data_IF_170848878240
#
_entry.id   IF_170848878240
#
_cell.length_a   1.000
_cell.length_b   1.000
_cell.length_c   1.000
_cell.angle_alpha   90.00
_cell.angle_beta   90.00
_cell.angle_gamma   90.00
#
_symmetry.space_group_name_H-M   'P 1'
#
loop_
_entity.id
_entity.type
_entity.pdbx_description
1 polymer ?
#
# COMPACT_ATOMS: atom_id res chain seq x y z
N UNK A 1 18.74 -34.25 -27.73
CA UNK A 1 17.61 -33.19 -26.97
C UNK A 1 17.76 -31.70 -26.68
N UNK A 2 16.41 -31.39 -28.00
CA UNK A 2 15.95 -30.39 -28.32
C UNK A 2 15.27 -29.80 -27.01
N UNK A 3 15.50 -29.09 -26.08
CA UNK A 3 14.91 -28.26 -25.30
C UNK A 3 13.92 -27.28 -26.20
N UNK A 4 12.69 -27.02 -25.15
CA UNK A 4 11.13 -26.45 -26.38
C UNK A 4 12.14 -25.25 -26.66
N UNK A 5 12.35 -24.88 -28.00
CA UNK A 5 12.93 -23.61 -28.47
C UNK A 5 12.00 -22.70 -28.32
N UNK A 6 10.89 -22.61 -27.98
CA UNK A 6 10.20 -21.18 -27.63
C UNK A 6 10.33 -20.53 -26.63
N UNK A 7 10.37 -21.08 -25.27
CA UNK A 7 10.12 -20.19 -24.12
C UNK A 7 10.85 -19.98 -22.94
N UNK A 8 12.28 -20.85 -23.38
CA UNK A 8 13.69 -20.48 -22.53
C UNK A 8 14.39 -19.16 -23.01
N UNK A 9 15.01 -18.52 -22.39
CA UNK A 9 15.79 -17.08 -22.88
C UNK A 9 17.23 -17.60 -21.88
N UNK A 10 17.06 -17.59 -20.97
CA UNK A 10 18.53 -18.05 -20.23
C UNK A 10 18.29 -19.35 -19.04
N UNK A 11 19.51 -19.70 -18.74
CA UNK A 11 19.51 -20.90 -17.52
C UNK A 11 19.57 -20.03 -16.07
N UNK A 12 18.91 -19.98 -15.73
CA UNK A 12 19.21 -19.70 -13.91
C UNK A 12 20.06 -20.64 -13.55
N UNK A 13 19.87 -21.90 -13.26
CA UNK A 13 21.07 -22.77 -12.83
C UNK A 13 20.57 -24.23 -12.91
N UNK A 14 20.98 -25.15 -12.53
CA UNK A 14 20.82 -26.33 -12.77
C UNK A 14 21.09 -27.70 -10.92
N UNK A 15 20.99 -28.59 -11.12
CA UNK A 15 21.23 -29.78 -10.30
C UNK A 15 21.30 -30.81 -11.01
N UNK A 16 21.64 -31.67 -10.50
CA UNK A 16 21.38 -33.59 -10.59
C UNK A 16 19.74 -33.67 -11.45
N UNK A 17 18.97 -33.58 -10.65
CA UNK A 17 18.16 -33.58 -11.28
C UNK A 17 16.46 -32.42 -11.88
N UNK A 18 17.18 -31.38 -11.43
CA UNK A 18 16.40 -30.12 -11.88
C UNK A 18 17.08 -29.27 -12.87
N UNK A 19 16.30 -28.16 -13.80
CA UNK A 19 16.94 -27.20 -14.57
C UNK A 19 16.17 -26.43 -14.26
N UNK A 20 16.50 -24.94 -14.15
CA UNK A 20 15.56 -23.70 -13.54
C UNK A 20 16.46 -22.71 -14.97
N UNK A 21 14.84 -22.52 -15.79
CA UNK A 21 15.05 -21.66 -16.92
C UNK A 21 14.46 -20.45 -16.72
N UNK A 22 14.47 -19.13 -17.50
CA UNK A 22 14.09 -17.89 -17.18
C UNK A 22 13.76 -17.70 -18.82
N UNK A 23 12.78 -16.85 -18.92
CA UNK A 23 12.41 -16.31 -19.91
C UNK A 23 11.54 -15.08 -19.43
N UNK A 24 11.71 -13.77 -20.21
CA UNK A 24 11.29 -12.15 -19.49
C UNK A 24 9.68 -12.38 -18.86
N UNK A 25 8.94 -13.30 -19.12
CA UNK A 25 7.51 -13.59 -18.42
C UNK A 25 7.27 -14.49 -17.90
N UNK A 26 8.35 -15.51 -17.10
CA UNK A 26 8.58 -16.65 -16.69
C UNK A 26 9.83 -17.07 -15.85
N UNK A 27 9.51 -17.79 -15.20
CA UNK A 27 10.68 -19.26 -14.87
C UNK A 27 10.02 -20.28 -14.54
N UNK A 28 10.57 -21.31 -14.97
CA UNK A 28 10.34 -22.93 -14.90
C UNK A 28 11.53 -23.80 -14.29
N UNK A 29 10.82 -24.99 -13.74
CA UNK A 29 11.57 -26.06 -13.69
C UNK A 29 11.06 -26.96 -14.39
N UNK A 30 12.50 -27.67 -14.74
CA UNK A 30 12.05 -29.17 -15.80
C UNK A 30 12.69 -30.43 -14.72
N UNK A 31 12.12 -31.22 -14.70
CA UNK A 31 12.47 -32.18 -14.12
C UNK A 31 13.80 -33.30 -15.11
N UNK A 32 14.69 -33.13 -15.18
CA UNK A 32 15.89 -34.07 -16.02
C UNK A 32 15.96 -35.28 -16.16
N UNK A 33 15.31 -35.81 -15.21
CA UNK A 33 15.16 -37.40 -15.19
C UNK A 33 14.85 -38.03 -15.93
N UNK A 34 15.94 -39.09 -16.65
CA UNK A 34 15.83 -40.31 -18.14
C UNK A 34 14.48 -40.76 -18.42
N UNK A 35 13.72 -41.22 -17.52
CA UNK A 35 12.79 -41.82 -17.55
C UNK A 35 11.31 -40.64 -18.37
N UNK A 36 11.32 -39.84 -18.02
CA UNK A 36 10.40 -38.48 -18.26
C UNK A 36 10.66 -38.07 -19.85
N UNK A 37 9.28 -38.23 -20.70
CA UNK A 37 9.09 -37.69 -21.67
C UNK A 37 9.49 -36.09 -21.51
N UNK A 38 8.94 -35.33 -22.78
CA UNK A 38 9.43 -34.18 -22.92
C UNK A 38 8.17 -33.12 -22.56
N UNK A 39 6.70 -33.37 -22.38
CA UNK A 39 5.48 -33.22 -22.07
C UNK A 39 5.73 -33.66 -20.45
N UNK A 40 6.23 -34.54 -19.67
CA UNK A 40 6.30 -34.51 -18.30
C UNK A 40 6.98 -34.16 -17.23
N UNK A 41 8.14 -33.36 -18.27
CA UNK A 41 9.47 -32.60 -17.37
C UNK A 41 9.29 -31.01 -17.05
N UNK A 42 8.04 -30.52 -17.32
CA UNK A 42 7.65 -29.60 -16.92
C UNK A 42 7.06 -29.49 -15.40
N UNK A 43 7.70 -29.23 -14.41
CA UNK A 43 7.41 -29.29 -12.92
C UNK A 43 6.45 -28.38 -12.43
N UNK A 44 7.06 -27.10 -12.53
CA UNK A 44 6.28 -25.70 -12.48
C UNK A 44 6.39 -24.43 -13.29
N UNK A 45 5.88 -23.17 -13.27
CA UNK A 45 5.90 -22.55 -13.76
C UNK A 45 5.24 -21.00 -13.12
N UNK A 46 6.07 -20.40 -12.73
CA UNK A 46 5.38 -18.97 -12.14
C UNK A 46 5.61 -18.28 -13.16
N UNK A 47 4.71 -16.97 -13.29
CA UNK A 47 4.79 -16.53 -13.95
C UNK A 47 5.02 -14.87 -13.41
N UNK A 48 5.90 -14.41 -14.06
CA UNK A 48 6.58 -13.02 -13.90
C UNK A 48 5.76 -11.71 -14.51
N UNK A 49 5.67 -10.37 -14.00
CA UNK A 49 4.94 -9.06 -15.20
C UNK A 49 6.21 -8.95 -15.97
N UNK A 50 7.16 -8.68 -15.79
CA UNK A 50 8.11 -8.40 -16.54
C UNK A 50 10.07 -8.59 -15.89
N UNK A 51 10.44 -9.37 -16.41
CA UNK A 51 11.87 -9.80 -16.17
C UNK A 51 13.04 -8.59 -17.26
N UNK A 52 13.38 -7.87 -16.52
CA UNK A 52 14.34 -7.39 -18.04
C UNK A 52 16.15 -7.86 -17.96
N UNK A 53 16.11 -8.33 -16.66
CA UNK A 53 17.67 -9.13 -16.20
C UNK A 53 17.25 -10.82 -16.16
N UNK A 54 18.62 -10.95 -15.71
CA UNK A 54 19.24 -12.72 -15.41
C UNK A 54 18.62 -12.74 -14.00
N UNK A 55 17.46 -13.58 -13.06
CA UNK A 55 18.14 -14.18 -12.06
C UNK A 55 19.31 -14.92 -12.08
N UNK A 56 19.44 -15.80 -10.18
CA UNK A 56 20.56 -16.01 -9.76
C UNK A 56 19.65 -17.77 -9.09
N UNK A 57 20.28 -18.73 -9.20
CA UNK A 57 20.54 -20.28 -8.62
C UNK A 57 20.35 -19.67 -6.87
N UNK A 58 20.28 -19.26 -6.31
CA UNK A 58 20.63 -19.61 -4.31
C UNK A 58 20.11 -20.93 -3.86
N UNK A 59 21.23 -21.45 -2.91
CA UNK A 59 20.89 -22.71 -2.05
C UNK A 59 19.77 -23.43 -1.69
N UNK A 60 18.77 -22.26 -1.49
CA UNK A 60 17.62 -22.68 -0.88
C UNK A 60 16.45 -22.13 -2.02
N UNK A 61 16.30 -21.32 -2.86
CA UNK A 61 15.69 -20.39 -3.42
C UNK A 61 16.11 -19.63 -5.06
N UNK A 62 15.50 -19.68 -6.14
CA UNK A 62 15.64 -18.73 -6.96
C UNK A 62 15.09 -17.36 -6.57
N UNK A 63 16.59 -16.40 -7.15
CA UNK A 63 16.06 -14.81 -7.09
C UNK A 63 16.15 -14.27 -8.25
N UNK A 64 15.40 -14.20 -8.59
CA UNK A 64 14.93 -13.46 -9.97
C UNK A 64 13.90 -11.77 -10.13
N UNK A 65 14.53 -11.02 -11.06
CA UNK A 65 14.48 -9.87 -11.89
C UNK A 65 12.26 -10.02 -11.74
N UNK A 66 11.71 -9.17 -11.15
CA UNK A 66 10.22 -8.97 -11.75
C UNK A 66 9.93 -7.38 -11.33
N UNK A 67 10.28 -6.98 -12.90
CA UNK A 67 10.07 -5.24 -13.18
C UNK A 67 10.97 -4.47 -11.81
N UNK A 68 10.24 -3.79 -10.97
CA UNK A 68 11.00 -3.12 -10.01
C UNK A 68 11.69 -3.84 -8.83
N UNK A 69 11.52 -4.79 -8.85
CA UNK A 69 11.87 -5.56 -7.71
C UNK A 69 12.17 -7.09 -7.87
N UNK A 70 12.76 -7.90 -7.23
CA UNK A 70 13.09 -9.29 -6.88
C UNK A 70 12.10 -10.23 -6.06
N UNK A 71 12.30 -10.69 -7.16
CA UNK A 71 11.10 -12.24 -6.26
C UNK A 71 11.66 -13.17 -5.60
N UNK A 72 12.03 -14.00 -4.42
CA UNK A 72 12.41 -15.12 -4.13
C UNK A 72 11.35 -16.10 -4.46
N UNK A 73 11.85 -17.23 -5.34
CA UNK A 73 10.65 -18.18 -5.53
C UNK A 73 11.30 -19.39 -4.90
N UNK A 74 10.37 -20.17 -4.30
CA UNK A 74 10.71 -21.29 -3.68
C UNK A 74 11.12 -22.41 -5.13
N UNK A 75 12.43 -23.28 -4.85
CA UNK A 75 12.82 -24.07 -5.99
C UNK A 75 11.96 -25.09 -6.18
N UNK A 76 11.49 -26.01 -5.26
CA UNK A 76 10.26 -26.58 -5.19
C UNK A 76 9.14 -27.02 -6.17
N UNK A 77 8.55 -26.04 -5.63
CA UNK A 77 7.10 -25.89 -6.44
C UNK A 77 6.83 -24.27 -6.68
N UNK A 78 7.99 -23.20 -7.00
CA UNK A 78 7.98 -22.15 -8.25
C UNK A 78 7.15 -21.22 -7.26
N UNK A 79 6.90 -21.31 -6.05
CA UNK A 79 5.94 -20.25 -5.19
C UNK A 79 6.81 -18.77 -4.64
N UNK A 80 6.47 -18.16 -4.47
CA UNK A 80 6.59 -16.85 -4.31
C UNK A 80 6.82 -16.90 -2.30
N UNK A 81 8.20 -16.47 -2.58
CA UNK A 81 8.62 -16.82 -0.62
C UNK A 81 8.76 -15.15 -0.70
N UNK A 82 9.40 -14.37 -0.45
CA UNK A 82 9.89 -12.69 -0.74
C UNK A 82 9.29 -12.31 -2.07
N UNK A 83 9.24 -10.91 -1.85
CA UNK A 83 9.92 -9.83 -2.25
C UNK A 83 10.65 -8.49 -2.32
N UNK A 84 11.22 -8.14 -2.76
CA UNK A 84 12.31 -7.10 -2.48
C UNK A 84 11.93 -5.92 -3.32
N UNK A 85 11.44 -4.96 -2.69
CA UNK A 85 11.21 -3.63 -3.67
C UNK A 85 12.58 -3.10 -3.46
N UNK A 86 13.13 -2.74 -4.82
CA UNK A 86 14.39 -2.02 -4.75
C UNK A 86 14.06 -1.05 -4.69
N UNK A 87 15.03 -0.08 -4.30
CA UNK A 87 15.14 1.57 -4.34
C UNK A 87 16.21 1.77 -5.30
N UNK A 88 15.92 1.42 -6.50
CA UNK A 88 16.43 1.77 -7.42
C UNK A 88 16.31 3.21 -7.92
N UNK A 89 17.24 3.82 -7.77
CA UNK A 89 17.23 5.34 -9.05
C UNK A 89 16.74 4.95 -10.26
N UNK A 90 15.31 6.19 -10.33
CA UNK A 90 14.84 6.11 -11.64
C UNK A 90 14.06 4.85 -11.90
N UNK A 91 13.44 4.91 -13.26
CA UNK A 91 12.24 4.42 -13.79
C UNK A 91 12.79 2.66 -14.47
N UNK A 92 14.07 2.48 -14.28
CA UNK A 92 14.68 1.57 -15.12
C UNK A 92 14.26 0.23 -14.03
N UNK A 93 13.79 -1.22 -14.77
CA UNK A 93 13.48 -2.49 -14.15
C UNK A 93 15.14 -2.78 -13.83
N UNK A 94 14.64 -3.42 -12.83
CA UNK A 94 15.93 -4.37 -11.96
C UNK A 94 16.33 -5.29 -13.02
N UNK A 95 18.01 -5.18 -13.06
CA UNK A 95 18.94 -5.90 -13.80
C UNK A 95 19.03 -7.09 -13.82
N UNK A 96 20.17 -7.33 -14.38
CA UNK A 96 21.29 -9.35 -13.65
C UNK A 96 21.25 -9.25 -12.26
N UNK A 97 20.83 -10.04 -11.87
CA UNK A 97 21.18 -10.09 -10.68
C UNK A 97 22.45 -11.09 -10.14
N UNK A 98 23.73 -10.98 -9.40
CA UNK A 98 24.50 -11.46 -9.20
C UNK A 98 25.12 -11.50 -8.03
N UNK A 99 25.90 -12.26 -7.80
CA UNK A 99 25.95 -12.93 -5.91
C UNK A 99 27.84 -12.97 -6.45
N UNK A 100 28.69 -12.33 -4.96
CA UNK A 100 29.42 -12.60 -4.61
C UNK A 100 30.18 -13.77 -3.33
N UNK A 101 29.11 -13.99 -3.07
CA UNK A 101 28.74 -15.09 -1.68
C UNK A 101 28.93 -14.47 -0.53
N UNK A 102 29.00 -12.47 -0.48
CA UNK A 102 28.67 -11.97 0.96
C UNK A 102 27.63 -11.22 0.59
N UNK A 103 27.46 -10.86 -0.46
CA UNK A 103 26.56 -9.61 -0.82
C UNK A 103 25.70 -10.03 -2.35
N UNK A 104 24.64 -9.54 -3.04
CA UNK A 104 23.94 -9.42 -4.22
C UNK A 104 24.62 -8.27 -4.71
N UNK A 105 24.16 -8.43 -5.52
CA UNK A 105 24.65 -7.09 -6.83
C UNK A 105 23.12 -7.23 -7.97
N UNK A 106 22.85 -5.89 -8.39
CA UNK A 106 21.55 -5.54 -9.39
C UNK A 106 22.81 -4.75 -10.57
N UNK A 107 22.86 -5.40 -11.71
CA UNK A 107 23.74 -5.41 -12.62
C UNK A 107 22.92 -4.71 -13.54
N UNK A 108 22.10 -3.20 -14.05
CA UNK A 108 21.94 -2.67 -15.15
C UNK A 108 22.55 -1.63 -16.00
N UNK A 109 22.34 -1.64 -17.10
CA UNK A 109 22.68 -1.41 -18.33
C UNK A 109 24.19 -0.53 -18.16
N UNK A 110 24.20 0.67 -16.96
CA UNK A 110 25.37 1.58 -16.64
C UNK A 110 25.86 1.85 -15.26
N UNK A 111 25.34 0.54 -14.45
CA UNK A 111 25.42 1.02 -12.79
C UNK A 111 25.44 -0.78 -12.24
N UNK A 112 26.24 -0.48 -11.08
CA UNK A 112 26.26 -1.81 -10.26
C UNK A 112 25.73 -1.50 -9.21
N UNK A 113 24.54 -1.71 -8.61
CA UNK A 113 23.74 -1.58 -7.29
C UNK A 113 24.17 -2.89 -6.25
N UNK A 114 25.45 -2.95 -5.66
CA UNK A 114 25.00 -3.60 -4.43
C UNK A 114 23.51 -3.80 -3.24
N UNK A 115 23.06 -4.65 -3.14
CA UNK A 115 21.75 -4.99 -2.65
C UNK A 115 22.55 -4.84 -1.32
N UNK A 116 22.37 -3.85 -0.28
CA UNK A 116 22.30 -3.89 1.10
C UNK A 116 21.60 -3.83 2.17
N UNK A 117 22.07 -4.93 3.18
CA UNK A 117 21.29 -4.97 4.10
C UNK A 117 20.58 -3.34 4.66
N UNK A 118 19.50 -3.48 4.97
CA UNK A 118 19.18 -2.05 5.48
C UNK A 118 19.67 -1.74 6.66
N UNK A 119 20.06 -2.45 7.20
CA UNK A 119 20.89 -2.35 9.12
C UNK A 119 21.97 -1.54 7.97
N UNK A 120 22.66 -2.06 7.42
CA UNK A 120 23.97 -1.98 6.77
C UNK A 120 23.82 -0.01 6.44
N UNK A 121 23.09 0.13 5.64
CA UNK A 121 22.86 1.34 5.09
C UNK A 121 22.25 2.09 6.09
N UNK A 122 21.81 1.71 6.96
CA UNK A 122 21.21 2.74 8.01
C UNK A 122 22.32 3.32 9.01
N UNK A 123 23.56 2.64 9.49
CA UNK A 123 25.01 2.17 10.09
C UNK A 123 25.60 3.51 9.09
N UNK A 124 25.81 3.10 7.73
CA UNK A 124 26.30 4.16 6.80
C UNK A 124 25.55 5.81 6.74
N UNK A 125 24.41 5.57 6.95
CA UNK A 125 24.04 6.57 6.98
C UNK A 125 23.79 7.88 8.02
N UNK A 126 24.18 6.89 9.33
CA UNK A 126 24.27 7.67 10.52
C UNK A 126 25.81 8.31 10.76
N UNK A 127 27.26 8.34 10.02
CA UNK A 127 28.05 8.70 9.63
C UNK A 127 27.91 9.64 8.70
N UNK A 128 26.75 10.36 7.84
CA UNK A 128 26.58 11.07 6.93
C UNK A 128 25.86 12.16 7.73
N UNK A 129 25.11 11.41 9.21
CA UNK A 129 23.85 12.53 9.27
C UNK A 129 24.96 13.42 10.60
N UNK A 130 25.89 12.46 11.36
CA UNK A 130 26.67 13.46 12.06
C UNK A 130 27.68 14.70 11.75
N UNK A 131 27.31 14.03 10.39
CA UNK A 131 28.27 15.62 9.76
C UNK A 131 26.94 16.76 9.59
N UNK A 132 25.98 16.45 9.53
CA UNK A 132 24.65 17.43 9.24
C UNK A 132 23.99 17.14 8.51
N UNK A 133 24.20 16.17 6.97
CA UNK A 133 23.68 15.88 5.82
C UNK A 133 21.84 15.43 6.20
N UNK A 134 21.39 16.52 6.10
CA UNK A 134 19.86 16.48 5.80
C UNK A 134 19.16 15.38 5.00
N UNK A 135 19.90 15.35 3.45
CA UNK A 135 19.53 14.26 2.62
C UNK A 135 19.36 12.88 3.24
N UNK A 136 20.56 12.83 3.78
CA UNK A 136 21.07 11.66 4.20
C UNK A 136 19.78 11.00 5.23
N UNK A 137 19.49 11.92 6.66
CA UNK A 137 18.66 11.68 6.95
C UNK A 137 17.62 11.32 6.60
N UNK A 138 16.50 12.26 5.54
CA UNK A 138 15.77 11.84 4.46
C UNK A 138 15.88 10.52 4.13
N UNK A 139 16.48 9.84 3.48
CA UNK A 139 16.95 8.81 2.91
C UNK A 139 16.88 7.33 4.51
N UNK A 140 17.11 7.99 5.75
CA UNK A 140 17.41 6.92 6.92
C UNK A 140 15.64 7.18 7.08
N UNK A 141 15.17 7.82 7.27
CA UNK A 141 13.40 8.15 7.55
C UNK A 141 12.82 7.13 6.26
N UNK A 142 13.37 6.95 5.08
CA UNK A 142 12.34 6.50 4.59
C UNK A 142 12.86 5.10 4.23
N UNK A 143 13.98 4.81 4.45
CA UNK A 143 14.36 3.47 4.53
C UNK A 143 13.92 2.63 6.34
N UNK A 144 13.59 3.72 7.30
CA UNK A 144 12.60 3.43 8.38
C UNK A 144 11.04 2.68 8.19
N UNK A 145 10.45 3.97 7.11
CA UNK A 145 9.29 3.89 6.90
C UNK A 145 9.47 2.25 5.68
N UNK A 146 9.74 1.77 4.97
CA UNK A 146 9.83 0.49 4.79
C UNK A 146 9.94 -0.90 5.39
N UNK A 147 10.87 -0.49 7.25
CA UNK A 147 10.89 -1.25 7.85
C UNK A 147 10.16 -1.29 8.75
N UNK A 148 8.62 -0.62 8.53
CA UNK A 148 7.61 -0.38 9.56
C UNK A 148 8.20 0.31 11.05
N UNK A 149 9.38 1.13 10.64
CA UNK A 149 9.43 1.62 12.37
C UNK A 149 9.42 3.41 11.99
N UNK A 150 8.04 3.49 11.77
CA UNK A 150 7.01 4.29 11.47
C UNK A 150 7.54 5.79 12.65
N UNK A 151 7.64 5.78 13.96
CA UNK A 151 7.90 6.70 14.96
C UNK A 151 9.20 7.11 14.89
N UNK A 152 10.10 6.20 14.20
CA UNK A 152 11.44 6.58 14.21
C UNK A 152 11.78 7.40 13.00
N UNK A 153 11.09 6.94 11.61
CA UNK A 153 10.71 8.03 10.88
C UNK A 153 10.42 9.18 10.88
N UNK A 154 9.61 9.44 11.73
CA UNK A 154 8.55 11.06 12.24
C UNK A 154 9.47 11.91 13.01
N UNK A 155 10.37 10.70 14.10
CA UNK A 155 11.52 11.42 14.45
C UNK A 155 12.64 12.73 13.42
N UNK A 156 12.66 11.36 12.39
CA UNK A 156 13.70 12.07 11.62
C UNK A 156 13.37 13.59 10.51
N UNK A 157 12.18 13.04 10.47
CA UNK A 157 11.25 13.91 9.39
C UNK A 157 10.81 15.06 9.92
N UNK A 158 10.71 15.50 11.21
CA UNK A 158 10.45 17.00 11.64
C UNK A 158 11.80 17.03 12.03
N UNK A 159 12.89 16.79 12.35
CA UNK A 159 13.95 17.03 12.94
C UNK A 159 14.62 17.93 11.39
N UNK A 160 14.32 17.44 9.95
CA UNK A 160 14.65 17.85 8.74
C UNK A 160 13.57 19.25 8.73
N UNK A 161 11.80 19.45 8.94
CA UNK A 161 11.56 20.02 9.26
C UNK A 161 12.29 21.72 9.64
N UNK A 162 12.10 21.10 11.15
CA UNK A 162 12.76 21.97 12.13
C UNK A 162 14.20 23.04 12.16
N UNK A 163 14.79 22.42 10.73
CA UNK A 163 16.01 22.92 10.68
C UNK A 163 16.27 23.48 8.94
N UNK A 164 15.54 22.88 7.64
CA UNK A 164 15.34 23.28 6.63
C UNK A 164 14.94 24.74 5.81
N UNK A 165 14.68 25.31 5.42
CA UNK A 165 14.22 26.25 5.01
C UNK A 165 12.76 25.63 4.23
N UNK A 166 11.47 26.08 4.37
CA UNK A 166 10.29 25.36 3.56
C UNK A 166 10.20 25.52 2.33
N UNK A 167 11.15 26.44 1.25
CA UNK A 167 10.82 26.31 -0.03
C UNK A 167 11.83 25.51 -0.38
N UNK A 168 12.59 24.53 0.38
CA UNK A 168 13.42 23.27 -0.33
C UNK A 168 12.53 22.27 -0.62
N UNK A 169 13.02 21.61 -1.44
CA UNK A 169 12.19 20.27 -2.45
C UNK A 169 12.63 19.24 -1.01
N UNK A 170 13.46 19.14 -0.24
CA UNK A 170 13.61 17.83 0.69
C UNK A 170 13.14 18.64 1.47
N UNK A 171 12.46 20.07 2.41
CA UNK A 171 11.52 20.05 3.19
C UNK A 171 10.15 19.56 3.02
N UNK A 172 9.73 19.87 1.27
CA UNK A 172 8.71 19.57 0.97
C UNK A 172 8.30 17.94 1.06
N UNK A 173 9.48 16.70 0.42
CA UNK A 173 9.73 15.46 0.39
C UNK A 173 9.19 15.37 1.92
N UNK A 174 9.53 15.41 3.07
CA UNK A 174 9.67 15.23 4.21
C UNK A 174 8.51 15.47 4.64
N UNK A 175 8.14 16.49 4.62
CA UNK A 175 6.26 16.98 5.06
C UNK A 175 5.59 16.01 4.60
N UNK A 176 5.60 15.55 3.30
CA UNK A 176 4.83 14.23 2.47
C UNK A 176 4.76 13.27 3.23
N UNK A 177 5.88 12.82 3.46
CA UNK A 177 6.65 11.49 4.15
C UNK A 177 5.92 11.01 5.29
N UNK A 178 5.62 12.59 6.19
CA UNK A 178 5.72 12.65 7.70
C UNK A 178 4.15 12.49 7.70
N UNK A 179 3.57 12.69 7.34
CA UNK A 179 1.80 12.71 7.34
C UNK A 179 1.43 11.20 6.80
N UNK A 180 1.97 10.31 6.01
CA UNK A 180 2.30 9.08 5.48
C UNK A 180 2.80 8.26 6.59
N UNK A 181 3.98 8.73 7.65
CA UNK A 181 4.09 8.33 8.68
C UNK A 181 3.16 8.44 9.54
N UNK A 182 2.87 9.10 10.18
CA UNK A 182 1.56 9.21 10.80
C UNK A 182 0.04 8.85 10.68
N UNK A 183 -0.14 8.56 9.33
CA UNK A 183 -1.42 7.57 9.69
C UNK A 183 -0.71 6.04 9.58
N UNK A 184 0.16 5.58 8.97
CA UNK A 184 0.60 4.43 9.67
C UNK A 184 0.64 4.22 11.57
N UNK A 185 1.58 5.38 11.83
CA UNK A 185 1.82 5.00 12.98
C UNK A 185 0.49 5.35 13.67
N UNK A 186 -0.64 6.01 13.47
CA UNK A 186 -1.95 5.93 14.25
C UNK A 186 -2.55 4.63 13.95
N UNK A 187 -2.10 3.96 12.97
CA UNK A 187 -2.82 2.17 12.98
C UNK A 187 -2.37 1.08 13.50
N UNK A 188 -1.09 1.58 14.62
CA UNK A 188 0.34 0.86 15.23
C UNK A 188 -0.19 1.02 16.70
N UNK A 189 0.30 2.43 17.03
CA UNK A 189 0.64 3.11 18.13
C UNK A 189 -0.42 4.45 17.88
N UNK A 190 -1.45 4.39 18.66
CA UNK A 190 -2.32 5.87 18.49
C UNK A 190 -1.68 6.72 19.73
N UNK A 191 -0.90 6.31 20.82
CA UNK A 191 -0.60 7.03 21.99
C UNK A 191 0.67 7.95 21.46
N UNK A 192 1.17 7.09 20.41
CA UNK A 192 2.67 7.53 19.80
C UNK A 192 2.22 8.91 18.64
N UNK A 193 0.91 8.82 18.29
CA UNK A 193 0.77 9.49 16.93
C UNK A 193 -0.28 10.34 17.38
N UNK A 194 -1.01 10.24 18.82
CA UNK A 194 -1.45 11.56 19.36
C UNK A 194 -0.88 12.54 19.44
N UNK A 195 0.61 12.55 20.00
CA UNK A 195 1.51 13.62 20.62
C UNK A 195 2.04 14.28 19.38
N UNK A 196 2.20 13.65 18.65
CA UNK A 196 3.22 13.98 16.77
C UNK A 196 2.10 14.86 16.28
N UNK A 197 0.84 14.21 16.11
CA UNK A 197 0.33 15.01 15.33
C UNK A 197 -0.19 16.16 15.58
N UNK A 198 0.06 17.00 16.76
CA UNK A 198 -0.17 18.31 16.88
C UNK A 198 1.08 18.97 16.94
N UNK A 199 1.95 18.54 16.52
CA UNK A 199 3.32 18.90 16.09
C UNK A 199 3.33 19.30 14.71
N UNK A 200 2.96 18.17 13.61
CA UNK A 200 2.71 18.39 12.31
C UNK A 200 1.66 19.02 12.17
N UNK A 201 0.54 19.27 12.55
CA UNK A 201 -0.37 20.72 12.05
C UNK A 201 0.44 21.87 11.81
N UNK A 202 1.25 22.52 12.98
CA UNK A 202 2.19 23.61 12.05
C UNK A 202 2.78 23.16 11.08
N UNK A 203 2.94 22.25 10.21
CA UNK A 203 4.13 21.95 8.99
C UNK A 203 3.36 21.84 8.22
N UNK A 204 1.86 21.47 8.16
CA UNK A 204 0.83 21.12 6.86
C UNK A 204 0.53 21.97 6.36
N UNK A 205 0.92 22.54 4.73
CA UNK A 205 0.41 23.66 4.00
C UNK A 205 -0.31 22.89 2.98
N UNK A 206 -1.27 23.80 2.28
CA UNK A 206 -2.02 23.42 1.49
C UNK A 206 -3.14 22.81 1.56
N UNK A 207 -4.50 22.48 0.92
CA UNK A 207 -5.66 21.65 1.17
C UNK A 207 -5.45 20.15 1.38
N UNK A 208 -4.98 19.75 0.09
CA UNK A 208 -4.56 18.00 0.63
C UNK A 208 -4.31 17.36 1.50
N UNK A 209 -2.83 18.45 2.04
CA UNK A 209 -2.43 17.74 3.42
C UNK A 209 -3.06 17.89 4.39
N UNK A 210 -4.13 19.53 4.50
CA UNK A 210 -4.92 19.16 5.54
C UNK A 210 -5.77 18.44 5.56
N UNK A 211 -6.44 17.77 4.50
CA UNK A 211 -7.66 17.17 4.49
C UNK A 211 -6.66 15.54 5.01
N UNK A 212 -5.43 15.23 4.35
CA UNK A 212 -5.13 13.88 4.93
C UNK A 212 -4.38 13.88 6.67
N UNK A 213 -4.46 14.89 6.95
CA UNK A 213 -4.21 15.14 8.73
C UNK A 213 -5.04 14.83 9.23
N UNK A 214 -5.98 15.44 8.69
CA UNK A 214 -7.98 15.56 9.42
C UNK A 214 -8.46 14.11 8.79
N UNK A 215 -7.91 12.95 7.87
CA UNK A 215 -8.57 11.68 8.01
C UNK A 215 -7.55 10.66 8.90
N UNK A 216 -6.55 11.34 9.14
CA UNK A 216 -5.50 10.71 9.90
C UNK A 216 -6.47 10.71 11.88
N UNK A 217 -6.21 12.46 11.57
CA UNK A 217 -6.91 12.24 13.11
C UNK A 217 -8.39 12.20 13.36
N UNK A 218 -9.38 11.71 12.35
CA UNK A 218 -10.66 11.29 12.47
C UNK A 218 -10.41 9.81 12.88
N UNK A 219 -9.72 9.37 12.15
CA UNK A 219 -8.87 7.57 12.39
C UNK A 219 -8.72 6.91 13.48
N UNK A 220 -7.56 8.27 14.45
CA UNK A 220 -7.12 8.00 15.71
C UNK A 220 -7.61 8.37 16.66
N UNK A 221 -8.94 9.08 16.60
CA UNK A 221 -9.86 9.41 17.39
C UNK A 221 -10.78 7.97 17.42
N UNK A 222 -11.45 7.50 16.87
CA UNK A 222 -12.23 6.16 16.16
C UNK A 222 -11.18 4.74 17.34
N UNK A 223 -9.90 4.86 17.20
CA UNK A 223 -9.53 4.21 17.75
C UNK A 223 -9.21 3.96 19.29
N UNK A 224 -9.24 5.19 19.66
CA UNK A 224 -9.28 6.16 21.05
C UNK A 224 -10.57 5.93 21.59
N UNK A 225 -11.84 5.39 20.72
CA UNK A 225 -12.79 5.55 21.20
C UNK A 225 -13.70 6.86 21.64
N UNK A 226 -12.69 7.98 20.63
CA UNK A 226 -13.24 9.09 21.43
C UNK A 226 -14.42 9.65 19.58
N UNK A 227 -15.67 8.98 19.61
CA UNK A 227 -16.08 8.69 18.30
C UNK A 227 -17.06 10.16 18.12
N UNK A 228 -17.34 11.40 19.34
CA UNK A 228 -17.78 12.39 19.21
C UNK A 228 -17.02 13.22 18.05
N UNK A 229 -15.51 13.13 18.27
CA UNK A 229 -14.88 14.02 18.04
C UNK A 229 -14.10 13.37 16.62
N UNK A 230 -14.32 12.04 16.27
CA UNK A 230 -13.95 11.36 15.02
C UNK A 230 -15.09 12.17 13.90
N UNK A 231 -16.38 12.27 14.19
CA UNK A 231 -17.97 12.23 13.92
C UNK A 231 -17.49 13.66 13.26
N UNK A 232 -17.20 14.40 14.21
CA UNK A 232 -17.08 16.27 13.63
C UNK A 232 -15.92 16.53 12.27
N UNK A 233 -15.11 15.30 12.83
CA UNK A 233 -13.79 15.65 11.54
C UNK A 233 -14.31 14.93 10.34
N UNK A 234 -15.17 13.67 10.34
CA UNK A 234 -15.84 13.64 9.16
C UNK A 234 -16.84 13.90 8.70
N UNK A 235 -17.94 14.72 9.82
CA UNK A 235 -18.33 15.51 9.08
C UNK A 235 -18.11 16.86 8.18
N UNK A 236 -16.98 17.62 8.90
CA UNK A 236 -16.08 18.84 8.18
C UNK A 236 -15.70 18.26 6.39
N UNK A 237 -14.76 16.96 6.44
CA UNK A 237 -14.34 16.46 5.55
C UNK A 237 -15.46 15.88 4.71
N UNK A 238 -16.96 15.57 4.49
CA UNK A 238 -17.87 15.13 4.31
C UNK A 238 -18.48 16.36 3.47
N UNK A 239 -18.18 17.83 4.22
CA UNK A 239 -18.70 18.70 3.67
C UNK A 239 -17.47 19.65 2.89
N UNK A 240 -16.69 19.09 2.18
CA UNK A 240 -15.45 19.38 1.73
C UNK A 240 -15.98 19.75 0.32
N UNK A 241 -15.88 20.72 -0.27
CA UNK A 241 -16.78 20.97 -1.81
C UNK A 241 -15.56 21.09 -2.95
N UNK A 242 -14.14 21.31 -2.55
CA UNK A 242 -13.15 21.04 -3.07
C UNK A 242 -12.96 20.38 -4.33
N UNK A 243 -13.77 19.07 -4.70
CA UNK A 243 -13.34 18.04 -5.59
C UNK A 243 -11.66 17.35 -5.06
N UNK A 244 -11.16 17.59 -4.25
CA UNK A 244 -10.15 16.83 -3.65
C UNK A 244 -10.19 14.92 -3.99
N UNK A 245 -9.72 14.64 -4.35
CA UNK A 245 -9.89 13.13 -5.03
C UNK A 245 -8.49 12.52 -3.91
N UNK A 246 -9.13 11.46 -3.19
CA UNK A 246 -7.94 10.76 -2.50
C UNK A 246 -8.10 9.09 -2.74
N UNK A 247 -7.06 8.23 -2.36
CA UNK A 247 -7.06 7.08 -1.90
C UNK A 247 -8.49 6.32 -1.04
N UNK A 248 -9.03 5.90 -1.60
CA UNK A 248 -9.94 4.95 -0.89
C UNK A 248 -9.88 3.96 -0.18
N UNK A 249 -8.42 3.40 -0.13
CA UNK A 249 -8.02 2.29 1.01
C UNK A 249 -6.24 2.31 1.05
N UNK A 250 -5.54 0.88 1.59
CA UNK A 250 -4.65 1.25 1.63
C UNK A 250 -3.67 0.59 0.45
N UNK A 251 -2.94 1.67 -0.50
CA UNK A 251 -2.05 1.87 -1.55
C UNK A 251 -1.68 0.61 -2.65
N UNK A 252 -2.51 -0.87 -2.52
CA UNK A 252 -2.48 -1.05 -3.40
C UNK A 252 -3.44 -1.51 -4.45
N UNK A 253 -4.36 -1.05 -3.96
CA UNK A 253 -5.95 -1.16 -5.21
C UNK A 253 -7.12 0.01 -5.05
N UNK A 254 -6.16 0.81 -3.92
CA UNK A 254 -7.43 2.03 -3.91
C UNK A 254 -7.78 3.24 -4.85
N UNK A 255 -9.06 2.52 -5.41
CA UNK A 255 -9.37 3.50 -6.33
C UNK A 255 -9.77 5.34 -5.74
N UNK A 256 -9.62 6.50 -6.81
CA UNK A 256 -9.76 7.39 -5.64
C UNK A 256 -11.07 7.79 -6.18
N UNK A 257 -11.95 8.15 -4.39
CA UNK A 257 -13.08 8.30 -4.27
C UNK A 257 -12.52 10.41 -3.92
N UNK A 258 -13.62 11.15 -4.18
CA UNK A 258 -13.90 12.27 -4.03
C UNK A 258 -13.92 12.24 -2.30
N UNK A 259 -12.84 13.21 -1.42
CA UNK A 259 -12.98 13.27 -0.59
C UNK A 259 -13.92 13.20 0.81
N UNK A 260 -15.18 14.51 0.27
CA UNK A 260 -16.80 14.36 0.78
C UNK A 260 -17.66 12.94 0.32
N UNK A 261 -17.32 11.88 -0.53
CA UNK A 261 -17.63 10.74 -0.52
C UNK A 261 -17.14 9.69 0.21
N UNK A 262 -16.30 9.85 0.13
CA UNK A 262 -15.04 8.93 1.08
C UNK A 262 -15.15 8.89 2.85
N UNK A 263 -15.35 10.33 3.13
CA UNK A 263 -15.65 10.57 4.69
C UNK A 263 -17.53 10.05 4.67
N UNK A 264 -18.68 10.40 3.90
CA UNK A 264 -20.28 9.91 4.19
C UNK A 264 -19.94 8.65 4.07
N UNK A 265 -19.04 7.74 3.45
CA UNK A 265 -19.50 6.59 3.66
C UNK A 265 -18.76 6.07 5.38
N UNK A 266 -17.73 7.12 5.32
CA UNK A 266 -17.20 6.36 7.00
C UNK A 266 -18.05 6.82 7.98
N UNK A 267 -18.81 8.00 7.60
CA UNK A 267 -19.90 8.25 8.58
C UNK A 267 -20.88 7.07 8.96
N UNK A 268 -21.39 7.33 7.99
CA UNK A 268 -22.53 5.69 7.51
C UNK A 268 -21.73 4.97 8.37
N UNK A 269 -21.22 4.43 8.09
CA UNK A 269 -20.18 3.08 8.54
C UNK A 269 -20.12 3.34 10.17
N UNK A 270 -19.65 4.27 10.64
CA UNK A 270 -19.44 4.80 12.18
C UNK A 270 -20.88 4.55 12.58
N UNK A 271 -21.73 5.17 12.02
CA UNK A 271 -23.26 4.99 12.77
C UNK A 271 -24.11 4.10 12.47
N UNK A 272 -23.75 3.09 12.01
CA UNK A 272 -23.86 1.41 11.63
C UNK A 272 -23.58 1.14 13.20
N UNK A 273 -22.18 1.26 13.26
CA UNK A 273 -21.59 0.54 13.99
C UNK A 273 -21.49 1.03 15.56
N UNK A 274 -22.09 2.28 15.56
CA UNK A 274 -22.52 2.80 16.99
C UNK A 274 -24.11 3.08 16.70
N UNK A 275 -24.87 2.71 17.31
CA UNK A 275 -26.53 2.94 17.39
C UNK A 275 -26.80 4.19 18.15
N UNK A 276 -26.13 3.94 19.32
CA UNK A 276 -26.21 5.16 20.66
C UNK A 276 -25.91 5.98 20.32
N UNK A 277 -25.04 6.34 18.98
CA UNK A 277 -24.11 7.92 18.32
C UNK A 277 -25.60 8.25 17.17
N UNK A 278 -25.68 7.16 16.91
CA UNK A 278 -27.02 7.42 15.81
C UNK A 278 -28.42 8.20 16.51
N UNK A 279 -28.58 7.37 17.43
CA UNK A 279 -29.94 7.51 18.43
C UNK A 279 -29.57 9.35 19.21
N UNK A 280 -28.07 9.43 19.22
CA UNK A 280 -28.41 10.86 20.22
C UNK A 280 -28.04 12.05 18.72
N UNK A 281 -27.55 11.52 17.84
CA UNK A 281 -27.75 12.31 16.76
C UNK A 281 -28.69 12.71 15.82
N UNK A 282 -29.45 11.75 16.16
CA UNK A 282 -30.96 12.01 15.24
C UNK A 282 -31.55 13.01 15.87
N UNK A 283 -31.77 13.56 16.83
CA UNK A 283 -32.65 14.87 17.61
C UNK A 283 -32.38 15.85 16.34
N UNK A 284 -31.00 16.38 16.39
CA UNK A 284 -29.84 17.18 16.28
C UNK A 284 -29.83 17.07 14.53
N UNK A 285 -29.89 16.18 14.00
CA UNK A 285 -29.63 16.04 12.27
C UNK A 285 -31.91 16.59 12.35
N UNK A 286 -32.57 16.35 12.95
CA UNK A 286 -33.68 16.66 12.53
C UNK A 286 -34.12 18.19 12.52
N UNK A 287 -33.37 18.57 13.64
CA UNK A 287 -33.22 19.92 13.97
C UNK A 287 -32.83 20.84 12.80
N UNK A 288 -31.50 20.13 12.50
CA UNK A 288 -30.74 20.94 11.35
C UNK A 288 -31.45 20.61 9.85
N UNK A 289 -32.01 19.88 9.54
CA UNK A 289 -32.83 19.28 8.40
C UNK A 289 -34.31 20.57 8.60
N UNK A 290 -35.19 20.36 9.62
CA UNK A 290 -36.24 21.41 9.79
C UNK A 290 -35.64 23.25 9.67
N UNK A 291 -34.24 23.56 10.41
CA UNK A 291 -33.69 24.61 9.67
C UNK A 291 -33.65 24.75 8.68
N UNK A 292 -33.11 24.11 8.09
CA UNK A 292 -32.50 24.14 6.30
C UNK A 292 -33.59 24.25 6.32
N UNK A 293 -34.44 23.29 5.92
CA UNK A 293 -35.96 23.71 5.20
C UNK A 293 -36.74 24.64 5.24
N UNK A 294 -36.42 25.22 6.54
CA UNK A 294 -37.09 26.66 6.78
C UNK A 294 -36.04 27.69 5.98
N UNK A 295 -34.76 27.61 5.85
CA UNK A 295 -34.27 28.46 5.19
C UNK A 295 -34.01 28.57 3.86
N UNK A 296 -35.07 27.49 2.94
CA UNK A 296 -35.29 27.22 1.75
C UNK A 296 -33.56 27.52 1.03
N UNK A 297 -33.20 26.11 0.40
CA UNK A 297 -32.30 26.15 -0.53
C UNK A 297 -32.37 24.83 -1.11
N UNK A 298 -33.02 24.24 -2.06
CA UNK A 298 -33.18 23.34 -2.97
C UNK A 298 -33.90 21.52 -2.04
N UNK A 299 -34.91 21.27 -2.26
CA UNK A 299 -35.71 20.47 -1.52
C UNK A 299 -35.48 18.74 -2.07
N UNK A 300 -34.51 19.03 -3.47
CA UNK A 300 -33.78 17.79 -3.87
C UNK A 300 -32.44 17.60 -3.22
N UNK A 301 -31.60 18.32 -2.78
CA UNK A 301 -30.05 18.17 -2.37
C UNK A 301 -30.23 17.96 -0.83
N UNK A 302 -31.37 18.06 -0.04
CA UNK A 302 -32.17 17.75 1.22
C UNK A 302 -32.42 16.23 1.48
N UNK A 303 -33.38 16.12 0.40
CA UNK A 303 -34.42 14.87 0.64
C UNK A 303 -33.34 13.47 0.07
N UNK A 304 -31.72 14.03 -0.86
CA UNK A 304 -31.10 12.84 -1.16
C UNK A 304 -29.97 12.85 0.74
N UNK A 305 -29.90 13.55 1.13
CA UNK A 305 -28.95 13.04 2.00
C UNK A 305 -30.11 12.53 3.11
N UNK A 306 -31.27 13.44 3.51
CA UNK A 306 -32.19 12.61 4.28
C UNK A 306 -32.76 11.06 3.97
N UNK A 307 -33.05 10.81 2.95
CA UNK A 307 -32.98 9.78 2.22
C UNK A 307 -32.06 8.37 2.59
N UNK A 308 -30.69 8.81 2.47
CA UNK A 308 -29.55 8.13 3.08
C UNK A 308 -29.13 7.90 4.32
N UNK A 309 -29.80 9.21 5.41
CA UNK A 309 -30.01 8.79 6.39
C UNK A 309 -31.25 7.59 6.70
N UNK A 310 -32.25 7.78 6.62
CA UNK A 310 -33.74 7.18 6.52
C UNK A 310 -33.60 6.08 6.24
N UNK A 311 -33.55 5.39 4.89
CA UNK A 311 -33.22 4.16 4.55
C UNK A 311 -32.78 3.02 4.82
N UNK A 312 -32.57 3.05 6.37
CA UNK A 312 -32.55 1.27 6.44
C UNK A 312 -33.13 1.04 8.01
N UNK A 313 -34.38 1.42 8.57
CA UNK A 313 -35.08 0.83 9.35
C UNK A 313 -35.36 -1.21 9.11
N UNK A 314 -34.17 -1.99 9.43
CA UNK A 314 -34.75 -3.35 9.54
C UNK A 314 -35.37 -4.11 8.37
N UNK A 315 -33.66 -4.57 7.57
CA UNK A 315 -33.93 -5.60 7.15
C UNK A 315 -32.62 -6.81 7.11
N UNK A 316 -33.30 -7.62 8.14
CA UNK A 316 -32.77 -8.90 7.93
C UNK A 316 -32.80 -10.05 7.33
N UNK A 317 -31.74 -10.60 6.87
CA UNK A 317 -31.85 -11.94 6.01
C UNK A 317 -32.79 -12.57 5.40
N UNK A 318 -33.94 -11.88 4.55
CA UNK A 318 -34.85 -13.17 3.96
C UNK A 318 -34.41 -14.12 3.15
N UNK A 319 -35.13 -15.42 3.99
CA UNK A 319 -34.58 -16.62 3.24
C UNK A 319 -36.00 -16.87 2.45
N UNK A 320 -35.66 -17.22 1.48
CA UNK A 320 -37.22 -17.80 0.54
C UNK A 320 -36.07 -18.66 -0.51
N UNK A 321 -36.87 -19.72 0.10
CA UNK A 321 -36.41 -20.81 -1.39
C UNK A 321 -37.40 -20.81 -2.46
N UNK A 322 -37.08 -21.25 -3.22
CA UNK A 322 -38.14 -21.27 -4.46
C UNK A 322 -37.71 -21.93 -5.75
N UNK A 323 -37.73 -23.22 -5.53
CA UNK A 323 -37.47 -23.77 -6.49
C UNK A 323 -38.38 -23.68 -7.90
N UNK A 324 -37.63 -23.22 -8.99
CA UNK A 324 -37.95 -23.89 -10.65
C UNK A 324 -36.70 -24.55 -11.40
N UNK A 325 -36.89 -26.28 -11.37
CA UNK A 325 -36.00 -26.97 -12.05
C UNK A 325 -36.10 -26.42 -13.69
N UNK A 326 -35.69 -26.02 -14.26
CA UNK A 326 -35.52 -26.47 -16.05
C UNK A 326 -33.88 -26.98 -16.24
N UNK A 327 -34.04 -28.09 -17.13
CA UNK A 327 -33.06 -28.35 -17.67
C UNK A 327 -32.73 -28.70 -18.88
N UNK A 328 -31.42 -28.66 -18.99
CA UNK A 328 -30.81 -28.91 -20.58
C UNK A 328 -29.86 -29.91 -20.19
N UNK A 329 -29.75 -31.06 -20.30
CA UNK A 329 -29.72 -31.28 -22.26
C UNK A 329 -28.37 -31.67 -22.63
N UNK A 330 -27.36 -32.94 -22.68
CA UNK A 330 -26.16 -32.97 -23.27
C UNK A 330 -26.73 -34.09 -24.20
N UNK A 331 -26.01 -34.35 -25.30
CA UNK A 331 -25.89 -35.14 -25.84
C UNK A 331 -24.81 -35.19 -26.37
N UNK A 332 -23.65 -36.52 -26.51
CA UNK A 332 -22.64 -37.23 -26.88
C UNK A 332 -21.02 -35.90 -26.68
#
# INVERSE_FOLDING_TARGET
MELPRGNARYVLGFDEQYIWVGAGDHVACYDLSPELKDDQRLRWRTPLQRSAGRGLLARQSLLVPDGSRVVELDRQDGRILRMFDLSIDGSDPVGNLFTDGERFYVLGMERVTALTDSRYRLAQLDHTIARGDLNARYQRAQIRVLMDAYALAADDLLYILNREQPSSIVHENARSLLVDCLLQLAERDVAQADARLLEVRRWVRGQAQEIRLNITQARLHERMGQYPQAMEIWRELALDDSGLMLPAGTEKDAALAQVAELAGAHLEDLLTRQPELRARLAPLAESALQDAVRANNSVERLLAVARRASSNPGGGPGFVGGSQAQGWGRPC
#
